data_IF_245904196899
#
_entry.id   IF_245904196899
#
_cell.length_a   1.000
_cell.length_b   1.000
_cell.length_c   1.000
_cell.angle_alpha   90.00
_cell.angle_beta   90.00
_cell.angle_gamma   90.00
#
_symmetry.space_group_name_H-M   'P 1'
#
loop_
_entity.id
_entity.type
_entity.pdbx_description
1 polymer ?
#
# COMPACT_ATOMS: atom_id res chain seq x y z
N UNK A 1 -22.10 -17.41 3.93
CA UNK A 1 -21.84 -15.81 5.01
C UNK A 1 -20.15 -15.88 4.46
N UNK A 2 -19.88 -14.57 4.18
CA UNK A 2 -18.95 -14.09 4.27
C UNK A 2 -18.45 -13.76 5.82
N UNK A 3 -17.90 -14.34 6.73
CA UNK A 3 -17.22 -14.32 7.83
C UNK A 3 -16.49 -12.70 8.16
N UNK A 4 -17.07 -11.64 7.87
CA UNK A 4 -16.40 -10.03 8.03
C UNK A 4 -17.00 -9.37 8.52
N UNK A 5 -16.19 -8.85 9.31
CA UNK A 5 -16.03 -7.31 10.08
C UNK A 5 -16.55 -6.19 9.34
N UNK A 6 -17.91 -5.55 9.27
CA UNK A 6 -18.60 -4.34 8.22
C UNK A 6 -17.42 -3.18 8.53
N UNK A 7 -17.18 -2.10 7.30
CA UNK A 7 -17.03 -1.05 7.36
C UNK A 7 -17.55 -0.25 8.74
N UNK A 8 -16.79 0.81 9.51
CA UNK A 8 -17.01 0.86 10.98
C UNK A 8 -17.48 0.41 11.84
N UNK A 9 -17.57 -1.02 11.94
CA UNK A 9 -18.34 -1.96 12.58
C UNK A 9 -18.06 -1.30 14.17
N UNK A 10 -16.74 -1.26 14.26
CA UNK A 10 -16.40 -0.60 15.62
C UNK A 10 -15.54 0.52 15.57
N UNK A 11 -16.13 1.45 14.85
CA UNK A 11 -15.74 2.82 14.82
C UNK A 11 -16.03 3.59 16.48
N UNK A 12 -14.80 4.46 17.00
CA UNK A 12 -15.05 5.13 17.81
C UNK A 12 -15.29 4.85 19.34
N UNK A 13 -14.52 3.66 19.61
CA UNK A 13 -15.77 2.43 20.63
C UNK A 13 -13.68 3.53 22.22
N UNK A 14 -14.44 3.78 22.78
CA UNK A 14 -13.96 4.50 23.92
C UNK A 14 -13.42 2.99 24.92
N UNK A 15 -14.12 2.62 25.79
CA UNK A 15 -13.90 1.41 26.45
C UNK A 15 -13.19 0.02 25.91
N UNK A 16 -13.07 -0.18 25.05
CA UNK A 16 -12.52 -1.25 24.13
C UNK A 16 -11.08 -1.99 24.52
N UNK A 17 -11.14 -3.14 25.70
CA UNK A 17 -9.56 -3.42 25.70
C UNK A 17 -8.95 -4.07 24.84
N UNK A 18 -9.75 -5.56 24.97
CA UNK A 18 -9.15 -6.78 23.73
C UNK A 18 -10.65 -6.97 22.96
N UNK A 19 -10.01 -7.55 21.69
CA UNK A 19 -11.11 -8.09 21.09
C UNK A 19 -10.27 -9.44 20.63
N UNK A 20 -11.09 -10.90 20.41
CA UNK A 20 -11.00 -11.99 20.31
C UNK A 20 -11.35 -11.99 18.97
N UNK A 21 -11.00 -11.96 17.77
CA UNK A 21 -11.60 -11.76 16.02
C UNK A 21 -11.24 -13.95 15.93
N UNK A 22 -12.70 -14.40 15.67
CA UNK A 22 -12.58 -15.78 15.56
C UNK A 22 -11.72 -16.08 14.07
N UNK A 23 -10.85 -17.74 14.27
CA UNK A 23 -10.57 -18.23 13.59
C UNK A 23 -10.99 -18.36 11.65
N UNK A 24 -11.73 -18.09 11.83
CA UNK A 24 -12.59 -18.37 10.62
C UNK A 24 -13.33 -16.32 9.78
N UNK A 25 -12.47 -15.82 10.81
CA UNK A 25 -12.69 -14.31 9.97
C UNK A 25 -12.25 -13.89 8.71
N UNK A 26 -12.66 -13.69 7.69
CA UNK A 26 -12.26 -13.61 6.13
C UNK A 26 -11.47 -11.98 5.85
N UNK A 27 -12.67 -11.40 6.18
CA UNK A 27 -12.42 -9.81 6.28
C UNK A 27 -12.46 -8.59 7.23
N UNK A 28 -12.10 -7.83 7.30
CA UNK A 28 -12.09 -6.86 7.92
C UNK A 28 -12.23 -5.54 7.41
N UNK A 29 -13.65 -4.74 7.46
CA UNK A 29 -13.65 -3.76 6.39
C UNK A 29 -13.14 -1.99 6.90
N UNK A 30 -13.13 -1.62 5.80
CA UNK A 30 -12.74 0.12 6.59
C UNK A 30 -13.11 0.65 7.84
N UNK A 31 -11.89 1.56 8.67
CA UNK A 31 -12.54 2.23 9.11
C UNK A 31 -12.79 1.00 9.95
N UNK A 32 -12.72 -0.16 10.52
CA UNK A 32 -13.45 -1.19 11.24
C UNK A 32 -13.56 -0.76 12.68
N UNK A 33 -12.32 -0.25 13.20
CA UNK A 33 -11.90 -0.09 14.99
C UNK A 33 -11.26 1.14 14.59
N UNK A 34 -11.13 1.97 13.53
CA UNK A 34 -10.71 3.17 13.47
C UNK A 34 -11.24 4.45 14.71
N UNK A 35 -10.58 5.37 15.19
CA UNK A 35 -10.91 6.04 16.42
C UNK A 35 -10.68 7.60 16.41
N UNK A 36 -10.31 7.58 14.73
CA UNK A 36 -9.65 9.63 14.42
C UNK A 36 -10.55 9.44 13.10
N UNK A 37 -11.82 9.28 12.51
CA UNK A 37 -12.47 9.05 11.42
C UNK A 37 -13.86 9.50 11.82
N UNK A 38 -14.08 10.70 11.51
CA UNK A 38 -15.58 11.42 11.35
C UNK A 38 -16.48 11.25 12.43
N UNK A 39 -15.81 12.14 13.85
CA UNK A 39 -16.62 12.51 14.58
C UNK A 39 -16.33 13.54 14.99
N UNK A 40 -17.12 14.97 15.26
CA UNK A 40 -17.00 16.26 15.35
C UNK A 40 -16.15 16.39 17.45
N UNK A 41 -15.91 15.12 17.57
CA UNK A 41 -15.31 14.87 18.72
C UNK A 41 -14.59 13.55 18.65
N UNK A 42 -12.97 13.88 18.15
CA UNK A 42 -12.14 12.82 18.43
C UNK A 42 -12.29 12.48 19.95
N UNK A 43 -12.05 10.76 20.18
CA UNK A 43 -12.40 10.31 21.58
C UNK A 43 -11.18 11.05 22.26
N UNK A 44 -10.76 11.24 23.38
CA UNK A 44 -10.05 11.40 24.12
C UNK A 44 -8.57 10.49 23.82
N UNK A 45 -7.28 11.10 23.76
CA UNK A 45 -6.39 9.75 23.72
C UNK A 45 -6.81 9.15 25.13
N UNK A 46 -6.85 9.79 26.09
CA UNK A 46 -6.79 9.09 27.77
C UNK A 46 -7.96 8.26 27.84
N UNK A 47 -8.85 7.83 26.73
CA UNK A 47 -9.83 7.23 27.44
C UNK A 47 -10.36 5.98 26.25
N UNK A 48 -9.05 5.78 25.65
CA UNK A 48 -8.32 4.31 24.87
C UNK A 48 -7.82 3.49 25.24
N UNK A 49 -8.56 2.08 25.48
CA UNK A 49 -7.48 0.89 26.22
C UNK A 49 -6.79 -0.17 25.17
N UNK A 50 -7.21 -0.22 24.04
CA UNK A 50 -7.48 -1.19 22.88
C UNK A 50 -5.30 -1.49 23.01
N UNK A 51 -5.06 -2.77 23.28
CA UNK A 51 -3.67 -2.51 23.07
C UNK A 51 -2.63 -3.59 22.17
N UNK A 52 -3.82 -4.30 21.38
CA UNK A 52 -3.21 -5.46 21.12
C UNK A 52 -4.29 -6.80 19.86
N UNK A 53 -3.66 -6.90 19.05
CA UNK A 53 -4.58 -7.27 18.16
C UNK A 53 -3.65 -8.59 17.34
N UNK A 54 -4.31 -9.84 17.65
CA UNK A 54 -4.34 -10.91 16.84
C UNK A 54 -5.05 -10.90 15.85
N UNK A 55 -4.43 -10.96 14.28
CA UNK A 55 -5.08 -10.95 12.75
C UNK A 55 -5.11 -12.79 12.96
N UNK A 56 -6.56 -13.47 12.55
CA UNK A 56 -6.77 -14.73 12.70
C UNK A 56 -5.89 -15.30 10.92
N UNK A 57 -5.13 -16.29 10.77
CA UNK A 57 -4.45 -17.04 10.15
C UNK A 57 -5.36 -16.88 8.89
N UNK A 58 -6.93 -17.01 8.48
CA UNK A 58 -7.60 -16.91 7.57
C UNK A 58 -8.34 -15.27 7.03
N UNK A 59 -7.51 -14.50 7.58
CA UNK A 59 -7.75 -13.33 6.75
C UNK A 59 -7.41 -13.12 5.65
N UNK A 60 -7.79 -12.65 4.29
CA UNK A 60 -8.02 -12.19 2.89
C UNK A 60 -7.66 -11.09 3.11
N UNK A 61 -8.47 -9.63 3.63
CA UNK A 61 -8.58 -8.48 3.25
C UNK A 61 -8.90 -7.46 4.63
N UNK A 62 -7.94 -7.03 4.70
CA UNK A 62 -8.21 -5.67 5.47
C UNK A 62 -8.41 -4.26 5.01
N UNK A 63 -9.11 -3.48 5.49
CA UNK A 63 -9.65 -2.53 4.82
C UNK A 63 -8.61 -1.29 4.84
N UNK A 64 -9.25 -0.11 4.28
CA UNK A 64 -8.16 0.93 4.27
C UNK A 64 -8.60 1.72 5.75
N UNK A 65 -7.89 2.14 6.35
CA UNK A 65 -7.71 2.83 8.00
C UNK A 65 -8.31 1.69 8.96
N UNK A 66 -8.44 0.33 8.82
CA UNK A 66 -9.39 -0.75 9.60
C UNK A 66 -8.79 -0.39 11.51
N UNK A 67 -7.59 -0.10 11.42
CA UNK A 67 -7.18 0.20 13.14
C UNK A 67 -7.04 1.87 13.14
N UNK A 68 -6.57 2.78 12.46
CA UNK A 68 -6.66 4.16 12.39
C UNK A 68 -7.28 4.66 13.63
N UNK A 69 -5.68 5.61 14.57
CA UNK A 69 -5.74 6.49 15.47
C UNK A 69 -5.83 5.27 16.51
N UNK A 70 -5.85 3.99 16.51
CA UNK A 70 -6.07 3.28 18.06
C UNK A 70 -4.63 4.14 18.71
N UNK A 71 -3.91 4.96 19.46
CA UNK A 71 -3.57 5.18 20.28
C UNK A 71 -2.50 4.69 21.32
N UNK A 72 -3.48 3.26 21.69
CA UNK A 72 -2.67 2.47 22.90
C UNK A 72 -2.02 1.25 22.09
N UNK A 73 -2.63 0.91 20.61
CA UNK A 73 -2.25 -0.60 19.91
C UNK A 73 -1.17 -0.68 19.97
N UNK A 74 -0.37 -1.29 21.32
CA UNK A 74 1.48 -1.37 20.30
C UNK A 74 1.38 -2.80 19.65
N UNK A 75 0.94 -4.10 20.20
CA UNK A 75 1.42 -5.22 19.59
C UNK A 75 0.23 -5.96 18.26
N UNK A 76 0.95 -5.81 17.44
CA UNK A 76 0.35 -6.28 16.08
C UNK A 76 0.42 -7.84 15.79
N UNK A 77 -0.38 -8.92 16.04
CA UNK A 77 0.38 -10.05 15.09
C UNK A 77 -0.83 -10.31 13.84
N UNK A 78 0.36 -10.93 12.98
CA UNK A 78 -0.01 -10.84 11.68
C UNK A 78 -0.25 -12.53 11.21
N UNK A 79 -1.22 -12.93 10.60
CA UNK A 79 -1.28 -13.96 9.71
C UNK A 79 0.11 -14.60 9.50
N UNK A 80 0.04 -15.97 10.07
CA UNK A 80 1.59 -16.75 9.64
C UNK A 80 1.58 -16.60 8.12
N UNK A 81 0.36 -16.80 7.19
CA UNK A 81 0.51 -16.46 6.04
C UNK A 81 -0.10 -15.50 5.55
N UNK A 82 0.96 -14.65 4.64
CA UNK A 82 0.17 -13.27 3.91
C UNK A 82 0.14 -13.31 2.66
N UNK A 83 0.25 -14.78 1.95
CA UNK A 83 -0.15 -15.05 0.95
C UNK A 83 -1.64 -14.55 0.57
N UNK A 84 -1.87 -13.86 -0.12
CA UNK A 84 -3.25 -12.97 -0.82
C UNK A 84 -3.84 -12.12 -0.15
N UNK A 85 -2.85 -11.77 1.15
CA UNK A 85 -3.60 -11.19 1.99
C UNK A 85 -3.69 -9.33 1.47
N UNK A 86 -4.67 -8.97 1.17
CA UNK A 86 -4.94 -7.27 0.67
C UNK A 86 -5.33 -6.71 2.04
N UNK A 87 -4.34 -5.64 2.05
CA UNK A 87 -4.05 -5.06 3.43
C UNK A 87 -3.85 -3.28 3.02
N UNK A 88 -5.29 -2.78 3.43
CA UNK A 88 -5.44 -1.37 2.45
C UNK A 88 -4.39 -0.41 3.46
N UNK A 89 -5.12 0.90 2.99
CA UNK A 89 -3.65 1.80 3.19
C UNK A 89 -4.18 2.39 4.57
N UNK A 90 -2.67 2.74 5.20
CA UNK A 90 -3.39 3.71 6.90
C UNK A 90 -3.74 2.19 7.97
N UNK A 91 -3.50 0.94 7.78
CA UNK A 91 -4.41 0.10 8.86
C UNK A 91 -4.03 0.40 9.99
N UNK A 92 -3.07 1.13 10.36
CA UNK A 92 -2.31 1.11 11.70
C UNK A 92 -1.74 2.34 11.93
N UNK A 93 -2.50 3.49 11.11
CA UNK A 93 -2.24 4.94 11.30
C UNK A 93 -2.33 5.29 12.73
N UNK A 94 -1.29 6.43 13.28
CA UNK A 94 -1.71 6.82 14.28
C UNK A 94 -1.98 5.86 15.88
N UNK A 95 -1.42 4.89 15.34
CA UNK A 95 -1.47 3.84 16.64
C UNK A 95 0.02 4.13 17.26
N UNK A 96 -0.22 3.26 18.62
CA UNK A 96 0.94 3.31 19.08
C UNK A 96 2.23 2.65 18.96
N UNK A 97 1.63 1.54 18.34
CA UNK A 97 2.76 0.46 17.11
C UNK A 97 3.57 1.31 16.25
N UNK A 98 2.93 1.97 15.31
CA UNK A 98 3.58 2.72 14.26
C UNK A 98 4.01 4.58 14.98
N UNK A 99 3.73 4.66 16.20
CA UNK A 99 4.64 5.77 16.81
C UNK A 99 5.68 5.30 17.27
N UNK A 100 6.00 4.17 17.97
CA UNK A 100 7.19 3.45 18.32
C UNK A 100 8.26 3.06 17.27
N UNK A 101 8.25 3.23 16.10
CA UNK A 101 8.78 2.60 15.18
C UNK A 101 9.87 4.15 15.11
N UNK A 102 11.01 4.22 14.33
CA UNK A 102 11.95 5.21 13.84
C UNK A 102 10.98 5.57 12.22
N UNK A 103 11.77 6.87 11.94
CA UNK A 103 11.35 7.41 10.51
C UNK A 103 12.23 5.79 9.49
N UNK A 104 11.72 5.38 8.54
CA UNK A 104 12.31 4.66 7.62
C UNK A 104 11.25 3.68 7.19
N UNK A 105 11.61 2.66 6.30
CA UNK A 105 10.46 1.51 6.01
C UNK A 105 9.91 0.95 7.04
N UNK A 106 8.70 0.69 7.40
CA UNK A 106 8.16 0.25 8.11
C UNK A 106 7.55 -1.48 7.95
N UNK A 107 8.75 -2.45 8.58
CA UNK A 107 8.13 -4.16 8.18
C UNK A 107 7.44 -4.75 8.94
N UNK A 108 6.67 -5.52 8.92
CA UNK A 108 6.33 -6.50 10.08
C UNK A 108 6.44 -8.19 9.18
N UNK A 109 7.41 -8.51 9.15
CA UNK A 109 7.70 -9.83 9.13
C UNK A 109 8.48 -9.38 6.93
N UNK A 110 7.11 -10.49 6.53
CA UNK A 110 7.62 -10.42 4.68
C UNK A 110 7.21 -9.37 4.59
N UNK A 111 6.05 -7.72 4.65
CA UNK A 111 5.48 -7.24 4.86
C UNK A 111 6.04 -5.54 4.84
N UNK A 112 5.78 -4.68 3.93
CA UNK A 112 5.89 -3.24 4.08
C UNK A 112 4.75 -2.99 4.25
N UNK A 113 4.24 -2.39 5.61
CA UNK A 113 3.29 -1.34 5.82
C UNK A 113 3.27 -0.05 5.48
N UNK A 114 4.61 0.69 4.92
CA UNK A 114 4.73 1.68 4.97
C UNK A 114 6.09 2.96 4.90
N UNK A 115 6.08 3.98 4.88
CA UNK A 115 7.22 4.67 5.20
C UNK A 115 6.78 5.80 6.17
N UNK A 116 7.37 5.83 7.12
CA UNK A 116 7.16 7.01 8.14
C UNK A 116 7.98 7.98 8.72
N UNK A 117 7.50 8.85 8.27
CA UNK A 117 8.03 10.91 8.44
C UNK A 117 8.08 10.93 6.37
N UNK A 118 9.16 11.82 6.68
CA UNK A 118 9.17 12.74 4.95
C UNK A 118 10.67 11.67 4.48
N UNK A 119 10.68 11.59 3.49
CA UNK A 119 11.79 10.72 2.59
C UNK A 119 12.90 12.02 2.33
N UNK A 120 14.26 12.01 3.11
CA UNK A 120 15.42 12.98 2.37
C UNK A 120 15.33 13.34 0.80
N UNK A 121 15.35 14.47 0.64
CA UNK A 121 15.58 14.73 -0.95
C UNK A 121 16.59 13.83 -1.54
N UNK A 122 16.62 13.56 -2.75
CA UNK A 122 17.74 12.28 -3.47
C UNK A 122 17.74 10.70 -2.94
N UNK A 123 16.67 10.57 -2.02
CA UNK A 123 16.92 9.15 -0.95
C UNK A 123 16.34 7.90 -2.44
N UNK A 124 17.46 7.05 -2.63
CA UNK A 124 17.50 5.47 -2.77
C UNK A 124 16.52 4.52 -1.85
N UNK A 125 15.78 3.95 -2.03
CA UNK A 125 15.09 3.08 -1.48
C UNK A 125 15.74 2.08 -1.80
N UNK A 126 16.01 0.70 -1.08
CA UNK A 126 16.21 -0.75 -1.52
C UNK A 126 15.52 -1.08 -0.66
N UNK A 127 14.32 -2.28 -1.13
CA UNK A 127 13.72 -3.03 -0.05
C UNK A 127 14.10 -4.07 -0.19
N UNK A 128 13.93 -4.66 1.36
CA UNK A 128 14.58 -5.82 1.82
C UNK A 128 14.39 -6.98 0.80
N UNK A 129 15.29 -7.67 0.80
CA UNK A 129 15.08 -9.56 0.24
C UNK A 129 14.30 -10.14 1.18
N UNK A 130 13.53 -10.78 0.75
CA UNK A 130 12.47 -11.52 1.94
C UNK A 130 11.19 -11.05 1.94
N UNK A 131 11.02 -9.64 1.79
CA UNK A 131 10.01 -8.63 1.07
C UNK A 131 9.25 -9.43 0.10
N UNK A 132 7.50 -9.97 0.47
CA UNK A 132 6.50 -10.85 -0.16
C UNK A 132 5.53 -9.97 -0.74
N UNK A 133 5.29 -9.08 0.52
CA UNK A 133 4.40 -8.01 -0.08
C UNK A 133 4.31 -6.14 0.41
N UNK A 134 3.75 -5.43 -0.23
CA UNK A 134 3.60 -4.01 -0.30
C UNK A 134 2.31 -3.34 0.16
N UNK A 135 1.87 -2.83 1.17
CA UNK A 135 0.72 -2.22 1.31
C UNK A 135 0.28 -1.23 0.33
N UNK A 136 -1.01 -0.98 0.85
CA UNK A 136 -1.49 -0.01 -0.46
C UNK A 136 -1.12 1.32 -0.13
N UNK A 137 -0.27 2.20 -0.91
CA UNK A 137 0.47 3.96 -0.39
C UNK A 137 1.44 3.47 0.49
N UNK A 138 2.17 2.15 0.75
CA UNK A 138 3.38 2.26 1.40
C UNK A 138 4.41 3.35 0.90
N UNK A 139 4.49 3.48 -0.04
CA UNK A 139 5.61 5.41 -0.14
C UNK A 139 4.63 6.21 -0.97
N UNK A 140 3.46 5.85 -0.88
CA UNK A 140 2.40 7.33 -1.42
C UNK A 140 2.99 8.89 -0.84
N UNK A 141 2.85 9.76 -1.49
CA UNK A 141 3.17 10.87 -1.36
C UNK A 141 4.54 11.73 -0.63
N UNK A 142 5.27 10.25 -0.98
CA UNK A 142 7.05 10.55 -1.18
C UNK A 142 7.48 11.42 -1.92
N UNK A 143 7.50 12.77 -1.79
CA UNK A 143 7.79 13.61 -3.01
C UNK A 143 8.77 13.85 -3.28
N UNK A 144 10.28 13.38 -2.51
CA UNK A 144 11.54 13.28 -2.50
C UNK A 144 12.45 11.92 -2.86
N UNK A 145 11.27 10.88 -2.84
CA UNK A 145 11.94 9.90 -2.98
C UNK A 145 12.25 9.78 -4.49
N UNK A 146 13.80 9.39 -4.64
CA UNK A 146 14.46 9.39 -6.10
C UNK A 146 14.25 7.81 -6.90
N UNK A 147 14.90 7.10 -6.17
CA UNK A 147 14.92 6.20 -6.46
C UNK A 147 14.41 4.70 -5.78
N UNK A 148 13.77 3.79 -6.18
CA UNK A 148 13.20 2.76 -5.81
C UNK A 148 13.63 1.02 -6.10
N UNK A 149 14.01 0.20 -5.77
CA UNK A 149 15.06 -0.85 -6.02
C UNK A 149 13.89 -1.97 -5.25
N UNK A 150 12.83 -2.79 -6.37
CA UNK A 150 12.06 -3.53 -5.71
C UNK A 150 12.83 -5.06 -5.61
N UNK A 151 13.22 -5.82 -5.41
CA UNK A 151 14.15 -6.89 -5.31
C UNK A 151 13.20 -8.50 -6.39
N UNK A 152 13.39 -9.01 -6.32
CA UNK A 152 12.63 -10.67 -7.46
C UNK A 152 12.23 -10.68 -6.23
N UNK A 153 10.64 -11.72 -6.15
CA UNK A 153 10.05 -12.14 -4.90
C UNK A 153 9.41 -11.64 -4.44
N UNK A 154 8.92 -10.46 -4.60
CA UNK A 154 8.14 -9.18 -4.27
C UNK A 154 7.27 -9.51 -5.08
N UNK A 155 5.96 -10.09 -4.29
CA UNK A 155 4.61 -10.84 -5.06
C UNK A 155 3.66 -9.47 -5.52
N UNK A 156 3.36 -9.14 -4.48
CA UNK A 156 1.95 -8.24 -4.26
C UNK A 156 2.69 -6.84 -3.73
N UNK A 157 1.80 -5.32 -4.85
CA UNK A 157 2.07 -4.21 -4.61
C UNK A 157 0.76 -3.79 -4.67
N UNK A 158 0.48 -3.03 -3.41
CA UNK A 158 -0.75 -2.31 -3.53
C UNK A 158 -0.88 -1.32 -4.24
N UNK A 159 -2.22 -0.98 -4.13
CA UNK A 159 -2.81 0.35 -4.75
C UNK A 159 -1.90 1.80 -4.52
N UNK A 160 -1.72 2.47 -5.26
CA UNK A 160 -1.13 3.67 -5.26
C UNK A 160 0.04 3.81 -4.24
N UNK A 161 0.77 2.91 -4.57
CA UNK A 161 2.72 2.63 -4.02
C UNK A 161 3.48 3.60 -4.30
N UNK A 162 3.41 4.71 -5.26
CA UNK A 162 4.80 5.94 -5.34
C UNK A 162 3.74 6.82 -5.77
N UNK A 163 2.18 7.14 -5.68
CA UNK A 163 1.36 7.81 -5.73
C UNK A 163 1.98 9.38 -5.56
N UNK A 164 2.12 10.28 -6.17
CA UNK A 164 2.85 11.54 -5.96
C UNK A 164 3.78 11.68 -5.21
N UNK A 165 4.69 10.84 -5.78
CA UNK A 165 6.59 10.54 -5.93
C UNK A 165 7.18 11.39 -6.95
N UNK A 166 6.63 12.92 -6.61
CA UNK A 166 7.11 13.83 -7.81
C UNK A 166 8.49 13.94 -8.32
N UNK A 167 9.74 13.54 -7.55
CA UNK A 167 10.85 13.33 -7.60
C UNK A 167 11.90 12.01 -8.06
N UNK A 168 10.93 10.93 -8.41
CA UNK A 168 10.95 9.70 -8.55
C UNK A 168 11.33 9.86 -10.09
N UNK A 169 12.25 9.27 -10.35
CA UNK A 169 13.25 9.20 -11.56
C UNK A 169 13.28 7.72 -12.56
N UNK A 170 13.81 6.77 -10.83
CA UNK A 170 14.08 5.23 -11.52
C UNK A 170 13.16 4.53 -10.68
N UNK A 171 13.00 3.38 -10.99
CA UNK A 171 12.06 2.33 -10.42
C UNK A 171 12.67 1.15 -11.31
N UNK A 172 12.96 0.07 -10.32
CA UNK A 172 13.23 -1.76 -10.40
C UNK A 172 11.73 -2.32 -10.27
N UNK A 173 11.03 -2.85 -10.94
CA UNK A 173 10.21 -3.96 -10.55
C UNK A 173 10.74 -5.56 -10.60
N UNK A 174 9.90 -5.82 -9.52
CA UNK A 174 10.51 -7.37 -9.50
C UNK A 174 10.30 -7.49 -10.91
N UNK A 175 10.79 -8.80 -11.15
CA UNK A 175 10.44 -9.33 -12.65
C UNK A 175 9.61 -10.73 -12.50
N UNK A 176 8.74 -10.95 -11.55
CA UNK A 176 8.15 -11.98 -10.61
C UNK A 176 6.56 -11.08 -10.87
N UNK A 177 6.27 -9.93 -11.16
CA UNK A 177 5.03 -8.88 -10.97
C UNK A 177 4.01 -9.41 -12.08
N UNK A 178 3.13 -9.54 -11.96
CA UNK A 178 1.74 -9.87 -12.56
C UNK A 178 0.83 -8.75 -12.99
N UNK A 179 1.01 -7.99 -12.09
CA UNK A 179 0.15 -6.45 -12.21
C UNK A 179 1.28 -5.33 -11.76
N UNK A 180 0.67 -4.02 -12.73
CA UNK A 180 0.65 -3.22 -12.00
C UNK A 180 -0.24 -2.29 -11.65
N UNK A 181 -0.80 -1.82 -10.31
CA UNK A 181 -1.92 -1.85 -9.87
C UNK A 181 -2.29 -0.61 -9.43
N UNK A 182 -3.69 0.13 -9.41
CA UNK A 182 -3.91 1.31 -9.96
C UNK A 182 -3.52 2.72 -9.34
N UNK A 183 -3.40 4.01 -9.73
CA UNK A 183 -2.80 4.97 -9.52
C UNK A 183 -1.36 4.92 -8.85
N UNK A 184 -0.64 3.10 -9.22
CA UNK A 184 0.56 3.21 -8.62
C UNK A 184 1.46 4.29 -8.86
N UNK A 185 1.88 5.09 -10.02
CA UNK A 185 2.79 6.20 -10.49
C UNK A 185 2.26 7.30 -10.58
N UNK A 186 0.77 7.35 -10.35
CA UNK A 186 0.05 8.66 -10.19
C UNK A 186 0.50 10.31 -9.91
N UNK A 187 1.01 11.02 -10.70
CA UNK A 187 2.14 11.83 -10.77
C UNK A 187 3.50 11.87 -10.41
N UNK A 188 3.89 10.56 -10.71
CA UNK A 188 5.64 10.51 -10.52
C UNK A 188 5.86 11.57 -11.68
N UNK A 189 6.30 12.52 -11.48
CA UNK A 189 6.26 13.76 -12.55
C UNK A 189 7.95 13.83 -13.43
N UNK A 190 8.77 13.05 -12.48
CA UNK A 190 10.43 12.94 -12.94
C UNK A 190 10.07 11.25 -13.47
N UNK A 191 9.70 10.42 -13.57
CA UNK A 191 9.36 9.32 -14.06
C UNK A 191 10.01 8.98 -15.32
N UNK A 192 10.74 9.25 -16.28
CA UNK A 192 11.15 9.16 -17.63
C UNK A 192 10.90 8.21 -18.54
N UNK A 193 11.35 6.79 -17.49
CA UNK A 193 11.58 5.65 -18.31
C UNK A 193 11.09 4.41 -17.13
N UNK A 194 10.47 3.60 -17.54
CA UNK A 194 9.90 2.12 -16.78
C UNK A 194 10.06 1.29 -17.47
N UNK A 195 10.54 0.28 -16.97
CA UNK A 195 11.09 -1.17 -17.64
C UNK A 195 9.70 -2.22 -16.71
N UNK A 196 8.44 -2.40 -17.74
CA UNK A 196 7.86 -3.31 -17.35
C UNK A 196 8.00 -4.55 -17.40
N UNK A 197 7.62 -5.54 -16.52
CA UNK A 197 8.33 -6.70 -16.25
C UNK A 197 7.81 -7.91 -17.40
N UNK A 198 8.02 -8.58 -17.63
CA UNK A 198 7.31 -9.38 -19.30
C UNK A 198 6.42 -10.24 -18.69
N UNK A 199 6.25 -10.68 -17.23
CA UNK A 199 5.03 -11.15 -16.82
C UNK A 199 3.98 -10.27 -16.35
N UNK A 200 3.71 -9.16 -16.35
CA UNK A 200 2.43 -8.01 -16.02
C UNK A 200 1.70 -8.63 -17.07
N UNK A 201 0.49 -8.52 -17.06
CA UNK A 201 -0.65 -9.10 -17.58
C UNK A 201 -1.86 -8.02 -17.56
N UNK A 202 -1.66 -7.06 -16.26
CA UNK A 202 -2.53 -6.14 -15.37
C UNK A 202 -1.92 -4.94 -15.28
N UNK A 203 -2.74 -3.64 -16.24
CA UNK A 203 -2.25 -2.48 -15.89
C UNK A 203 -3.44 -1.47 -15.30
N UNK A 204 -3.42 -1.49 -13.90
CA UNK A 204 -4.73 -0.98 -13.11
C UNK A 204 -4.88 0.76 -13.53
N UNK A 205 -6.03 0.90 -13.31
CA UNK A 205 -6.60 2.17 -13.88
C UNK A 205 -5.82 3.42 -13.40
N UNK A 206 -5.23 4.87 -14.37
CA UNK A 206 -4.74 5.64 -14.07
C UNK A 206 -2.95 5.28 -13.42
N UNK A 207 -2.77 3.94 -13.93
CA UNK A 207 -1.34 3.88 -13.24
C UNK A 207 -0.37 4.47 -13.73
N UNK A 208 -0.31 5.53 -14.45
CA UNK A 208 0.56 6.05 -15.04
C UNK A 208 0.34 7.75 -15.27
N UNK A 209 -0.62 8.17 -14.53
CA UNK A 209 -1.71 9.33 -15.09
C UNK A 209 -0.67 10.20 -13.94
N UNK A 210 -0.51 11.29 -15.25
CA UNK A 210 -0.13 12.81 -15.03
C UNK A 210 1.76 12.67 -14.58
N UNK A 211 2.25 10.97 -15.41
CA UNK A 211 3.73 10.91 -15.22
C UNK A 211 4.27 11.82 -16.20
N UNK A 212 4.47 13.23 -16.39
CA UNK A 212 4.78 14.16 -17.47
C UNK A 212 6.32 14.30 -18.25
N UNK A 213 7.01 13.38 -17.44
CA UNK A 213 8.32 13.17 -18.28
C UNK A 213 8.34 12.20 -18.90
N UNK A 214 7.44 10.85 -18.69
CA UNK A 214 7.62 9.84 -18.68
C UNK A 214 7.36 9.72 -20.94
N UNK A 215 8.53 9.12 -21.26
CA UNK A 215 9.48 9.75 -22.48
C UNK A 215 8.58 8.52 -23.64
N UNK A 216 8.74 7.28 -22.70
CA UNK A 216 8.23 6.14 -23.72
C UNK A 216 8.16 5.06 -22.58
N UNK A 217 7.23 3.68 -23.36
CA UNK A 217 6.67 2.47 -22.45
C UNK A 217 6.94 1.20 -23.75
N UNK A 218 7.41 0.01 -23.28
CA UNK A 218 7.30 -0.84 -23.85
C UNK A 218 6.36 -1.78 -23.05
N UNK A 219 5.47 -2.06 -23.94
CA UNK A 219 4.20 -3.09 -23.02
C UNK A 219 4.38 -4.79 -22.77
N UNK A 220 4.72 -5.54 -22.31
CA UNK A 220 4.74 -7.04 -22.30
C UNK A 220 4.20 -7.64 -23.23
N UNK A 221 4.71 -9.02 -23.71
CA UNK A 221 4.41 -9.89 -24.83
C UNK A 221 2.67 -10.23 -24.45
N UNK A 222 2.70 -10.06 -22.92
CA UNK A 222 1.57 -11.18 -22.20
C UNK A 222 0.48 -9.85 -21.71
N UNK A 223 0.60 -8.65 -22.18
CA UNK A 223 -0.16 -7.66 -21.66
C UNK A 223 -1.93 -8.41 -21.97
N UNK A 224 -2.96 -8.11 -21.15
CA UNK A 224 -4.21 -8.64 -21.18
C UNK A 224 -4.78 -6.92 -21.14
N UNK A 225 -4.69 -6.56 -19.99
CA UNK A 225 -5.60 -5.52 -19.31
C UNK A 225 -5.00 -4.13 -19.40
N UNK A 226 -5.15 -3.12 -20.15
CA UNK A 226 -4.98 -1.77 -19.62
C UNK A 226 -6.02 -0.78 -19.43
N UNK A 227 -6.26 -0.39 -18.32
CA UNK A 227 -7.33 0.14 -17.86
C UNK A 227 -7.46 1.82 -18.16
N UNK A 228 -8.76 2.56 -17.91
CA UNK A 228 -9.27 3.98 -18.30
C UNK A 228 -8.17 4.39 -17.84
N UNK A 229 -7.28 5.40 -18.76
CA UNK A 229 -6.73 6.43 -18.08
C UNK A 229 -5.52 6.08 -17.66
N UNK A 230 -4.80 5.46 -17.71
CA UNK A 230 -3.46 4.92 -17.28
C UNK A 230 -2.19 5.87 -17.97
N UNK A 231 -2.33 6.16 -19.13
CA UNK A 231 -1.68 6.96 -19.68
C UNK A 231 -2.16 8.84 -19.63
N UNK A 232 -3.55 8.78 -19.10
CA UNK A 232 -3.75 10.25 -19.02
C UNK A 232 -2.84 11.34 -18.70
N UNK A 233 -2.54 12.43 -19.17
CA UNK A 233 -1.33 13.45 -18.74
C UNK A 233 -0.07 13.04 -18.83
N UNK A 234 0.29 12.00 -19.80
CA UNK A 234 1.73 11.66 -19.96
C UNK A 234 1.86 12.27 -21.09
N UNK A 235 2.60 14.19 -21.00
CA UNK A 235 2.40 14.74 -22.13
C UNK A 235 3.82 14.76 -22.81
N UNK A 236 5.09 14.06 -21.95
CA UNK A 236 6.32 13.99 -23.00
C UNK A 236 6.42 12.44 -24.07
N UNK A 237 4.72 11.71 -23.32
CA UNK A 237 4.63 10.53 -24.08
C UNK A 237 4.77 10.23 -25.63
N UNK A 238 5.80 9.95 -26.15
CA UNK A 238 6.60 9.94 -27.75
C UNK A 238 5.92 8.64 -28.30
N UNK A 239 6.41 7.31 -27.77
CA UNK A 239 6.41 6.34 -27.74
C UNK A 239 5.74 5.24 -27.21
N UNK A 240 5.06 4.21 -27.71
CA UNK A 240 3.92 3.24 -26.80
C UNK A 240 4.69 1.91 -27.91
N UNK A 241 5.05 0.89 -27.42
CA UNK A 241 5.24 -0.35 -27.84
C UNK A 241 4.22 -1.21 -27.36
N UNK A 242 3.08 -1.65 -28.22
CA UNK A 242 2.46 -2.51 -28.00
C UNK A 242 2.89 -3.84 -28.77
N UNK A 243 2.43 -5.00 -27.90
CA UNK A 243 2.95 -6.47 -28.45
C UNK A 243 2.37 -6.98 -29.54
N UNK A 244 2.84 -7.28 -30.37
CA UNK A 244 2.26 -8.40 -31.19
C UNK A 244 1.16 -9.48 -30.82
N UNK A 245 -0.25 -9.49 -31.45
CA UNK A 245 -1.31 -10.04 -30.90
C UNK A 245 -1.28 -11.58 -31.34
#
# INVERSE_FOLDING_TARGET
MTEGIGENAFNAFGALQEIKLPDGLESIGAFAFCTDYQANTPLPRTEQYFTQIVLPDSIKNIGLQAFSGCVKLKSITLPKRLDDVEIGSGVFKDAAWFDSHQDGVLTIGNFIYGYKGNIPEGTEIVIPYGIKYIADSAFGGQKNLAEVFIPDGVKFLGERNFYGCTSLKTIRLPSDLTEIPAYTFISAKNLTHIDIPSGVTHIGAGAFQYCSSLEGISLPAGIETIESGTFSGCNSLKEVVLPAG
#
